data_IF_898270434427
#
_entry.id   IF_898270434427
#
_cell.length_a   1.000
_cell.length_b   1.000
_cell.length_c   1.000
_cell.angle_alpha   90.00
_cell.angle_beta   90.00
_cell.angle_gamma   90.00
#
_symmetry.space_group_name_H-M   'P 1'
#
loop_
_entity.id
_entity.type
_entity.pdbx_description
1 polymer ?
#
# COMPACT_ATOMS: atom_id res chain seq x y z
N UNK A 1 17.16 3.78 -1.56
CA UNK A 1 16.59 2.08 -2.26
C UNK A 1 14.77 2.54 -2.15
N UNK A 2 14.46 1.84 -2.91
CA UNK A 2 13.26 0.98 -3.04
C UNK A 2 13.05 -0.37 -2.78
N UNK A 3 11.74 -0.77 -1.95
CA UNK A 3 11.45 -2.12 -1.52
C UNK A 3 10.17 -2.03 -2.04
N UNK A 4 9.46 -2.74 -2.27
CA UNK A 4 8.39 -3.00 -3.29
C UNK A 4 7.57 -4.45 -3.58
N UNK A 5 6.31 -4.35 -3.11
CA UNK A 5 5.89 -5.65 -3.51
C UNK A 5 6.01 -6.58 -4.80
N UNK A 6 5.58 -7.51 -4.92
CA UNK A 6 5.47 -7.70 -6.43
C UNK A 6 4.27 -8.24 -7.28
N UNK A 7 2.71 -7.88 -6.13
CA UNK A 7 1.85 -8.02 -6.85
C UNK A 7 1.18 -6.52 -7.59
N UNK A 8 2.13 -6.46 -8.33
CA UNK A 8 1.51 -4.73 -8.38
C UNK A 8 1.68 -4.53 -9.96
N UNK A 9 1.32 -3.75 -10.23
CA UNK A 9 0.87 -2.80 -11.63
C UNK A 9 2.02 -1.52 -12.31
N UNK A 10 2.93 -1.14 -12.45
CA UNK A 10 3.05 0.39 -12.86
C UNK A 10 2.81 0.71 -14.10
N UNK A 11 2.17 1.96 -14.20
CA UNK A 11 1.21 2.33 -15.24
C UNK A 11 1.52 4.43 -15.39
N UNK A 12 1.44 4.63 -16.88
CA UNK A 12 1.32 5.75 -16.54
C UNK A 12 3.08 6.50 -17.12
N UNK A 13 2.90 7.52 -16.03
CA UNK A 13 4.26 7.77 -15.30
C UNK A 13 4.54 7.31 -14.23
N UNK A 14 4.87 6.11 -13.79
CA UNK A 14 5.10 5.23 -13.02
C UNK A 14 6.59 6.26 -12.06
N UNK A 15 7.57 5.97 -13.12
CA UNK A 15 9.08 6.48 -12.50
C UNK A 15 8.70 7.99 -11.58
N UNK A 16 7.89 8.35 -11.68
CA UNK A 16 7.66 9.60 -10.59
C UNK A 16 7.50 9.14 -9.04
N UNK A 17 7.43 8.09 -8.56
CA UNK A 17 7.26 7.26 -7.54
C UNK A 17 8.61 7.07 -7.28
N UNK A 18 9.41 6.51 -7.99
CA UNK A 18 10.92 6.23 -7.95
C UNK A 18 11.53 7.58 -8.03
N UNK A 19 11.58 8.54 -8.53
CA UNK A 19 11.70 9.83 -8.71
C UNK A 19 11.99 10.69 -7.12
N UNK A 20 10.39 10.53 -6.85
CA UNK A 20 10.27 11.64 -5.58
C UNK A 20 11.50 11.33 -4.85
N UNK A 21 11.64 12.97 -4.35
CA UNK A 21 12.75 13.29 -3.54
C UNK A 21 12.48 13.34 -1.95
N UNK A 22 13.62 12.50 -1.79
CA UNK A 22 13.87 11.95 0.00
C UNK A 22 15.61 12.53 0.45
N UNK A 23 15.26 13.21 1.50
CA UNK A 23 16.56 13.24 2.48
C UNK A 23 16.72 12.67 3.35
N UNK A 24 18.19 12.47 3.80
CA UNK A 24 18.40 11.70 4.58
C UNK A 24 17.35 12.23 6.40
N UNK A 25 17.45 11.25 7.18
CA UNK A 25 15.92 10.85 8.53
C UNK A 25 14.83 11.13 7.76
N UNK A 26 14.38 11.17 6.14
CA UNK A 26 13.32 10.81 6.17
C UNK A 26 12.79 9.32 5.39
N UNK A 27 11.46 8.75 5.09
CA UNK A 27 11.01 7.97 4.98
C UNK A 27 9.89 7.66 4.19
N UNK A 28 9.81 7.55 2.93
CA UNK A 28 8.73 7.44 1.88
C UNK A 28 8.05 6.10 1.73
N UNK A 29 6.47 6.25 2.45
CA UNK A 29 5.85 5.17 1.74
C UNK A 29 4.52 5.58 1.00
N UNK A 30 3.89 4.47 0.36
CA UNK A 30 2.73 4.89 -0.23
C UNK A 30 1.69 5.05 0.76
N UNK A 31 0.50 5.67 0.80
CA UNK A 31 -0.72 5.86 0.92
C UNK A 31 -1.73 4.29 1.34
N UNK A 32 -2.37 4.48 2.61
CA UNK A 32 -3.17 2.84 2.57
C UNK A 32 -4.32 3.52 2.81
N UNK A 33 -5.11 4.74 2.15
CA UNK A 33 -6.39 5.12 2.14
C UNK A 33 -7.54 4.32 1.62
N UNK A 34 -7.71 3.00 1.08
CA UNK A 34 -8.67 2.43 0.52
C UNK A 34 -9.01 1.03 1.91
N UNK A 35 -8.24 1.41 2.84
CA UNK A 35 -8.50 0.17 4.16
C UNK A 35 -10.16 0.02 4.18
N UNK A 36 -10.46 -0.83 4.93
CA UNK A 36 -12.00 -0.79 5.27
C UNK A 36 -12.04 -0.79 6.53
N UNK A 37 -11.15 -0.78 8.01
CA UNK A 37 -11.35 -0.28 8.66
C UNK A 37 -9.95 1.46 8.89
N UNK A 38 -10.94 2.05 9.55
CA UNK A 38 -10.05 3.37 9.83
C UNK A 38 -9.48 2.82 10.87
N UNK A 39 -8.03 2.76 10.75
CA UNK A 39 -6.96 2.50 12.27
C UNK A 39 -6.72 3.90 12.50
N UNK A 40 -7.27 4.76 13.53
CA UNK A 40 -6.05 5.94 14.02
C UNK A 40 -4.82 5.57 13.84
N UNK A 41 -4.13 6.78 13.84
CA UNK A 41 -3.07 6.89 13.92
C UNK A 41 -1.70 6.25 12.92
N UNK A 42 -2.76 5.43 11.63
CA UNK A 42 -2.01 4.56 10.60
C UNK A 42 -2.45 4.68 9.43
N UNK A 43 -1.48 5.00 8.43
CA UNK A 43 -1.42 5.91 7.15
C UNK A 43 -0.77 5.08 6.13
N UNK A 44 -0.28 4.09 6.20
CA UNK A 44 0.83 3.72 4.83
C UNK A 44 0.18 2.22 4.57
N UNK A 45 0.78 2.15 3.62
CA UNK A 45 0.70 0.67 3.23
C UNK A 45 2.05 -0.18 2.67
N UNK A 46 1.97 -1.00 2.94
CA UNK A 46 3.19 -2.06 2.86
C UNK A 46 4.02 -2.18 1.56
N UNK A 47 3.28 -1.88 0.66
CA UNK A 47 3.69 -2.28 -0.84
C UNK A 47 4.56 -1.51 -1.79
N UNK A 48 5.10 -0.46 -1.29
CA UNK A 48 6.12 0.67 -1.18
C UNK A 48 6.52 1.32 -0.57
N UNK A 49 8.40 1.21 -0.16
CA UNK A 49 8.65 2.27 0.49
C UNK A 49 10.18 2.48 -0.29
N UNK A 50 10.62 4.04 0.03
CA UNK A 50 11.56 4.61 -0.40
C UNK A 50 12.61 5.12 0.79
N UNK A 51 13.86 5.07 1.15
CA UNK A 51 14.16 5.29 2.54
C UNK A 51 15.95 4.92 2.45
N UNK A 52 16.98 5.55 3.38
CA UNK A 52 18.01 5.44 3.32
C UNK A 52 18.38 4.53 4.00
N UNK A 53 19.25 3.20 3.52
CA UNK A 53 19.28 1.76 4.82
C UNK A 53 20.16 2.81 6.26
N UNK A 54 21.16 3.34 5.86
CA UNK A 54 21.42 3.86 7.20
C UNK A 54 21.17 4.53 8.59
N UNK A 55 19.73 4.91 8.05
CA UNK A 55 18.74 5.97 8.62
C UNK A 55 17.63 5.01 9.22
N UNK A 56 17.48 3.76 8.27
CA UNK A 56 16.67 2.74 9.00
C UNK A 56 16.99 1.22 9.72
N UNK A 57 18.70 1.44 9.98
CA UNK A 57 19.31 0.03 10.07
C UNK A 57 18.68 0.02 11.97
N UNK A 58 18.01 0.69 12.66
CA UNK A 58 17.56 0.63 14.18
C UNK A 58 15.85 -0.37 13.81
N UNK A 59 15.82 -0.07 12.89
CA UNK A 59 13.82 -0.97 12.56
C UNK A 59 14.59 -2.12 12.26
N UNK A 60 14.95 -2.37 11.27
CA UNK A 60 16.05 -3.62 11.34
C UNK A 60 16.57 -4.80 12.53
N UNK A 61 17.05 -3.58 13.26
CA UNK A 61 17.74 -4.24 14.57
C UNK A 61 16.85 -4.80 15.69
N UNK A 62 15.58 -3.59 15.78
CA UNK A 62 14.73 -3.89 16.51
C UNK A 62 13.66 -4.93 16.41
N UNK A 63 13.36 -5.38 15.09
CA UNK A 63 12.68 -6.26 14.33
C UNK A 63 13.09 -7.88 14.66
N UNK A 64 14.92 -7.75 14.56
CA UNK A 64 16.02 -8.71 15.01
C UNK A 64 15.60 -8.90 15.99
N UNK A 65 15.32 -8.14 17.20
CA UNK A 65 15.87 -8.76 18.93
C UNK A 65 15.00 -9.38 18.89
N UNK A 66 13.44 -9.14 18.77
CA UNK A 66 12.39 -10.38 18.84
C UNK A 66 11.19 -11.01 17.52
N UNK A 67 11.74 -11.52 16.50
CA UNK A 67 10.90 -11.66 15.43
C UNK A 67 9.82 -11.74 15.53
N UNK A 68 9.39 -12.88 16.98
CA UNK A 68 8.02 -13.49 16.83
C UNK A 68 7.71 -12.58 17.59
N UNK A 69 7.84 -11.98 18.45
CA UNK A 69 7.42 -10.91 19.24
C UNK A 69 6.55 -9.98 18.39
N UNK A 70 7.44 -9.71 17.40
CA UNK A 70 6.73 -8.51 16.66
C UNK A 70 5.92 -8.95 15.18
N UNK A 71 6.17 -10.00 14.91
CA UNK A 71 5.19 -10.79 13.89
C UNK A 71 3.76 -10.51 14.45
N UNK A 72 3.63 -11.56 15.87
CA UNK A 72 2.45 -11.02 16.75
C UNK A 72 1.70 -9.94 17.29
N UNK A 73 2.75 -8.88 17.67
CA UNK A 73 2.46 -7.68 18.68
C UNK A 73 1.76 -6.51 18.15
N UNK A 74 1.10 -6.74 16.78
CA UNK A 74 -0.48 -5.87 16.58
C UNK A 74 -1.25 -6.77 16.26
N UNK A 75 -1.26 -8.19 16.60
CA UNK A 75 -2.11 -9.15 16.64
C UNK A 75 -2.89 -9.08 17.96
N UNK A 76 -1.53 -9.02 18.94
CA UNK A 76 -1.74 -9.81 20.28
C UNK A 76 -2.41 -8.14 21.10
N UNK A 77 -2.29 -6.80 20.19
CA UNK A 77 -2.61 -5.75 21.11
C UNK A 77 -3.94 -5.23 20.29
N UNK A 78 -4.56 -6.34 19.52
CA UNK A 78 -6.13 -5.97 18.61
C UNK A 78 -5.79 -5.60 17.51
N UNK A 79 -4.37 -4.46 17.32
CA UNK A 79 -4.19 -3.32 16.20
C UNK A 79 -4.51 -4.45 14.91
N UNK A 80 -4.37 -5.37 14.40
CA UNK A 80 -5.06 -5.90 13.60
C UNK A 80 -5.42 -7.41 14.08
N UNK A 81 -6.06 -8.14 12.91
CA UNK A 81 -6.81 -9.24 12.71
C UNK A 81 -6.50 -10.22 11.82
N UNK A 82 -5.76 -11.70 11.84
CA UNK A 82 -5.43 -12.78 11.29
C UNK A 82 -4.14 -13.34 11.68
N UNK A 83 -3.44 -14.47 11.41
CA UNK A 83 -2.47 -15.49 12.24
C UNK A 83 -0.87 -14.51 11.50
N UNK A 84 -0.94 -13.44 10.93
CA UNK A 84 0.11 -13.03 9.83
C UNK A 84 -0.01 -11.79 9.70
N UNK A 85 0.04 -10.62 9.92
CA UNK A 85 -0.69 -9.16 10.11
C UNK A 85 0.08 -8.16 10.66
N UNK A 86 0.30 -6.78 10.14
CA UNK A 86 0.65 -6.28 11.41
C UNK A 86 2.08 -5.35 10.55
N UNK A 87 2.69 -5.32 9.71
CA UNK A 87 4.55 -5.37 9.07
C UNK A 87 3.53 -3.59 8.65
N UNK A 88 3.19 -3.61 7.85
CA UNK A 88 2.95 -1.75 7.83
C UNK A 88 2.50 -1.07 9.48
N UNK A 89 2.13 -1.53 9.93
CA UNK A 89 2.00 -1.31 11.65
C UNK A 89 3.87 -0.86 12.49
N UNK A 90 4.11 -1.97 12.29
CA UNK A 90 5.88 -1.96 12.83
C UNK A 90 6.75 -1.22 11.78
N UNK A 91 6.45 -0.80 11.01
CA UNK A 91 7.04 -0.05 10.07
C UNK A 91 6.91 1.14 10.46
N UNK A 92 5.62 1.65 10.50
CA UNK A 92 5.26 3.34 10.68
C UNK A 92 5.28 3.50 11.99
N UNK A 93 5.10 3.14 13.09
CA UNK A 93 5.58 3.39 14.45
C UNK A 93 6.82 3.40 14.50
N UNK A 94 7.69 2.18 13.63
CA UNK A 94 9.38 1.80 14.14
C UNK A 94 10.18 3.72 13.50
N UNK A 95 9.31 4.02 12.09
CA UNK A 95 9.44 5.41 11.95
C UNK A 95 9.40 6.36 12.14
N UNK A 96 8.47 6.62 13.55
CA UNK A 96 7.64 8.00 13.75
C UNK A 96 8.54 7.94 15.20
N UNK A 97 9.49 6.84 15.30
CA UNK A 97 10.42 7.08 16.47
C UNK A 97 11.80 7.86 16.27
N UNK A 98 12.11 8.10 14.88
CA UNK A 98 13.46 8.66 14.83
C UNK A 98 13.45 9.17 12.79
N UNK A 99 12.53 9.34 12.43
CA UNK A 99 12.57 9.69 11.16
C UNK A 99 11.15 10.40 10.97
N UNK A 100 11.14 11.66 9.95
CA UNK A 100 10.09 11.55 9.32
C UNK A 100 9.40 10.95 8.03
N UNK A 101 7.99 10.40 8.26
CA UNK A 101 7.22 10.04 7.73
C UNK A 101 6.46 10.68 6.69
N UNK A 102 6.61 10.86 5.16
CA UNK A 102 6.54 11.17 3.89
C UNK A 102 5.71 10.25 3.59
N UNK A 103 4.40 10.79 2.93
CA UNK A 103 3.17 10.35 2.19
C UNK A 103 3.49 10.08 0.78
N UNK A 104 3.40 9.57 -0.47
CA UNK A 104 3.39 9.96 -1.85
C UNK A 104 1.90 10.36 -2.19
N UNK A 105 1.48 11.22 -3.21
CA UNK A 105 0.30 11.57 -3.43
C UNK A 105 -1.25 10.19 -3.32
N UNK A 106 -1.86 10.94 -2.71
CA UNK A 106 -3.05 9.72 -2.77
C UNK A 106 -3.31 9.48 -4.44
N UNK A 107 -3.42 10.36 -4.83
CA UNK A 107 -3.94 10.29 -6.21
C UNK A 107 -3.30 9.01 -7.06
N UNK A 108 -1.98 8.68 -6.74
CA UNK A 108 -1.19 8.01 -7.61
C UNK A 108 -1.20 6.34 -7.11
N UNK A 109 -1.67 5.87 -6.66
CA UNK A 109 -2.25 4.85 -5.77
C UNK A 109 -3.73 4.20 -5.51
N UNK A 110 -4.09 3.20 -6.32
CA UNK A 110 -5.19 2.12 -5.83
C UNK A 110 -5.03 0.79 -5.18
N UNK A 111 -5.47 0.47 -4.74
CA UNK A 111 -5.85 -1.37 -4.35
C UNK A 111 -6.87 -1.91 -5.61
N UNK A 112 -6.17 -3.08 -6.20
CA UNK A 112 -7.11 -3.28 -6.92
C UNK A 112 -7.32 -5.02 -6.58
N UNK A 113 -8.55 -5.88 -7.18
CA UNK A 113 -8.54 -7.45 -7.10
C UNK A 113 -9.28 -7.85 -8.38
N UNK A 114 -8.30 -8.96 -8.71
CA UNK A 114 -8.62 -9.73 -9.61
C UNK A 114 -10.03 -10.17 -10.15
N UNK A 115 -11.06 -11.03 -8.43
CA UNK A 115 -12.18 -11.41 -8.35
C UNK A 115 -12.93 -10.92 -7.66
N UNK A 116 -14.43 -11.04 -7.32
CA UNK A 116 -15.02 -10.99 -6.25
C UNK A 116 -14.96 -11.92 -4.61
N UNK A 117 -14.65 -13.08 -5.30
CA UNK A 117 -13.70 -14.21 -4.12
C UNK A 117 -12.74 -13.16 -3.21
N UNK A 118 -11.74 -12.34 -3.86
CA UNK A 118 -10.46 -11.77 -3.22
C UNK A 118 -11.34 -10.85 -2.57
N UNK A 119 -12.36 -10.05 -2.48
CA UNK A 119 -13.09 -9.19 -1.76
C UNK A 119 -14.50 -9.34 -1.45
N UNK A 120 -14.78 -10.76 -1.09
CA UNK A 120 -16.08 -11.64 -0.85
C UNK A 120 -17.11 -10.78 -0.80
N UNK A 121 -17.18 -9.94 -2.04
CA UNK A 121 -18.60 -9.44 -1.83
C UNK A 121 -18.71 -8.58 -3.52
N UNK A 122 -19.84 -8.29 -4.04
CA UNK A 122 -20.17 -8.15 -5.59
C UNK A 122 -19.15 -7.54 -6.04
N UNK A 123 -18.53 -7.54 -7.27
CA UNK A 123 -17.01 -6.73 -7.61
C UNK A 123 -17.70 -5.52 -7.85
N UNK A 124 -19.21 -5.48 -9.04
CA UNK A 124 -19.44 -3.97 -8.95
C UNK A 124 -19.77 -2.99 -7.95
N UNK A 125 -20.45 -3.65 -6.85
CA UNK A 125 -20.48 -2.74 -5.22
C UNK A 125 -19.07 -2.54 -4.87
N UNK A 126 -17.98 -3.27 -4.58
CA UNK A 126 -16.78 -3.10 -4.70
C UNK A 126 -16.21 -1.48 -5.24
N UNK A 127 -16.28 -1.86 -6.16
CA UNK A 127 -15.64 -1.06 -6.88
C UNK A 127 -16.32 0.32 -7.16
N UNK A 128 -17.42 0.54 -7.10
CA UNK A 128 -18.05 1.93 -7.01
C UNK A 128 -17.47 2.31 -5.25
N UNK A 129 -17.26 1.32 -4.15
CA UNK A 129 -17.26 1.87 -2.68
C UNK A 129 -15.92 2.51 -3.33
N UNK A 130 -14.59 1.66 -3.91
CA UNK A 130 -13.54 2.07 -3.60
C UNK A 130 -13.50 3.79 -4.60
N UNK A 131 -14.32 3.79 -5.61
CA UNK A 131 -14.24 5.00 -6.47
C UNK A 131 -14.45 5.76 -6.00
N UNK A 132 -15.72 5.88 -4.96
CA UNK A 132 -16.50 7.01 -3.93
C UNK A 132 -15.32 7.07 -3.04
N UNK A 133 -14.35 6.44 -1.98
CA UNK A 133 -13.48 7.05 -1.55
C UNK A 133 -12.31 7.65 -2.32
N UNK A 134 -12.04 6.99 -3.39
CA UNK A 134 -10.91 7.89 -4.33
C UNK A 134 -11.35 9.58 -4.66
N UNK A 135 -12.37 9.36 -5.09
CA UNK A 135 -13.24 10.86 -5.26
C UNK A 135 -13.15 11.71 -4.27
N UNK A 136 -13.26 11.15 -3.18
CA UNK A 136 -13.66 11.73 -1.74
C UNK A 136 -12.17 12.36 -1.48
N UNK A 137 -11.13 11.60 -1.67
CA UNK A 137 -9.58 11.88 -1.73
C UNK A 137 -9.14 12.62 -2.65
N UNK A 138 -9.17 12.40 -3.70
CA UNK A 138 -8.28 13.54 -4.47
C UNK A 138 -9.30 14.27 -5.36
N UNK A 139 -10.61 14.48 -5.39
CA UNK A 139 -11.23 15.03 -6.57
C UNK A 139 -11.85 14.71 -8.04
N UNK A 140 -11.18 13.11 -8.38
CA UNK A 140 -10.69 12.63 -9.91
C UNK A 140 -12.23 11.55 -9.39
N UNK A 141 -12.71 12.03 -10.83
CA UNK A 141 -14.40 11.17 -11.16
C UNK A 141 -13.94 9.60 -11.27
N UNK A 142 -13.29 9.65 -11.78
CA UNK A 142 -13.01 7.55 -11.77
C UNK A 142 -11.79 6.72 -11.47
N UNK A 143 -11.65 5.25 -10.76
CA UNK A 143 -10.53 4.81 -11.09
C UNK A 143 -10.60 4.39 -12.19
N UNK A 144 -11.08 3.71 -12.50
CA UNK A 144 -11.05 2.53 -13.68
C UNK A 144 -12.62 2.21 -14.33
N UNK A 145 -11.98 2.59 -15.59
CA UNK A 145 -13.39 2.40 -16.91
C UNK A 145 -12.90 1.57 -17.75
N UNK A 146 -13.39 0.64 -17.84
CA UNK A 146 -13.64 -1.15 -18.52
C UNK A 146 -12.46 -1.07 -19.68
N UNK A 147 -11.14 -1.08 -19.04
CA UNK A 147 -9.93 -1.57 -19.36
C UNK A 147 -8.69 -0.45 -19.50
N UNK A 148 -9.27 1.05 -18.37
CA UNK A 148 -8.16 2.24 -18.79
C UNK A 148 -7.98 2.48 -16.92
N UNK A 149 -7.49 2.88 -16.74
CA UNK A 149 -7.16 3.40 -15.18
C UNK A 149 -7.00 4.95 -15.51
N UNK A 150 -7.36 5.31 -13.90
CA UNK A 150 -7.43 7.11 -14.59
C UNK A 150 -6.06 7.71 -14.52
N UNK A 151 -5.56 8.56 -15.46
CA UNK A 151 -4.53 8.84 -15.65
C UNK A 151 -3.02 9.31 -14.19
N UNK A 152 -3.66 9.33 -13.77
CA UNK A 152 -2.78 9.93 -12.80
C UNK A 152 -2.43 8.18 -11.40
N UNK A 153 -2.81 7.92 -11.67
CA UNK A 153 -2.45 6.51 -10.82
C UNK A 153 -1.73 6.12 -11.59
N UNK A 154 -0.54 5.58 -11.18
CA UNK A 154 0.93 5.03 -11.62
C UNK A 154 1.18 3.77 -10.86
N UNK A 155 0.27 3.15 -9.42
CA UNK A 155 0.83 2.01 -8.79
C UNK A 155 -0.67 1.61 -8.96
N UNK A 156 -0.77 0.40 -8.74
CA UNK A 156 -2.15 -0.57 -8.82
C UNK A 156 -1.51 -1.81 -7.93
N UNK A 157 -2.01 -1.77 -6.58
CA UNK A 157 -1.92 -2.97 -5.74
C UNK A 157 -2.29 -4.06 -5.60
N UNK A 158 -2.01 -5.61 -5.96
CA UNK A 158 -2.97 -6.28 -5.83
C UNK A 158 -3.53 -6.78 -4.24
N UNK A 159 -3.95 -6.39 -3.57
CA UNK A 159 -3.12 -6.51 -2.18
C UNK A 159 -3.94 -7.74 -1.75
N UNK A 160 -2.98 -8.90 -0.99
CA UNK A 160 -3.64 -10.55 -0.83
C UNK A 160 -3.01 -11.50 -1.36
N UNK A 161 -2.63 -12.14 -0.51
CA UNK A 161 -1.36 -13.46 -1.08
C UNK A 161 -2.20 -14.37 -2.19
N UNK A 162 -3.81 -14.21 -2.32
CA UNK A 162 -4.18 -15.41 -3.31
C UNK A 162 -5.12 -14.37 -4.63
N UNK A 163 -4.22 -12.94 -4.71
CA UNK A 163 -4.96 -11.74 -5.22
C UNK A 163 -3.62 -11.65 -6.37
N UNK A 164 -3.32 -12.45 -7.44
CA UNK A 164 -2.36 -12.19 -8.57
C UNK A 164 -2.78 -11.79 -9.66
N UNK A 165 -1.94 -10.48 -9.65
CA UNK A 165 -2.00 -9.51 -11.29
C UNK A 165 -2.43 -10.42 -12.47
N UNK A 166 -1.68 -11.41 -12.90
CA UNK A 166 -1.60 -12.19 -14.08
C UNK A 166 -2.99 -13.08 -14.13
N UNK A 167 -3.90 -12.83 -13.08
CA UNK A 167 -5.12 -14.13 -13.07
C UNK A 167 -6.54 -12.42 -13.40
N UNK A 168 -6.17 -11.16 -13.82
CA UNK A 168 -6.57 -10.14 -13.79
C UNK A 168 -7.59 -10.35 -15.38
N UNK A 169 -8.76 -9.72 -15.77
CA UNK A 169 -8.71 -10.26 -16.88
C UNK A 169 -8.65 -9.28 -17.66
N UNK A 170 -8.00 -7.82 -17.29
CA UNK A 170 -7.18 -6.97 -18.82
C UNK A 170 -5.83 -7.10 -17.72
N UNK A 171 -5.37 -7.89 -17.23
CA UNK A 171 -3.53 -7.95 -17.49
C UNK A 171 -2.96 -7.46 -18.58
N UNK A 172 -3.07 -8.21 -19.68
CA UNK A 172 -2.65 -7.81 -21.03
C UNK A 172 -2.69 -6.83 -21.42
N UNK A 173 -3.53 -5.81 -20.88
CA UNK A 173 -3.32 -4.56 -21.38
C UNK A 173 -2.69 -3.89 -20.54
N UNK A 174 -1.29 -4.21 -19.87
CA UNK A 174 -0.81 -3.22 -19.07
C UNK A 174 0.73 -4.27 -19.47
N UNK A 175 0.80 -4.97 -19.81
CA UNK A 175 2.31 -5.94 -20.24
C UNK A 175 2.47 -5.63 -21.60
#
# INVERSE_FOLDING_TARGET
ICVMDIDVLLMGDYEKIFDYPIERGQFLAMPGWWRDTEKEGYSINGGFFKYYPKDCKYIYDKFMSDIHGWQRHYIDNEVTRGPVNGEQYFVEDSVKERLELKLLPNEWFTRWAVSEEIVNRSMTKWQVQITRKYQKLTGNDYIFLGGEFHPEIKFVHFTHRNNKPMEWEYYENFN
#
